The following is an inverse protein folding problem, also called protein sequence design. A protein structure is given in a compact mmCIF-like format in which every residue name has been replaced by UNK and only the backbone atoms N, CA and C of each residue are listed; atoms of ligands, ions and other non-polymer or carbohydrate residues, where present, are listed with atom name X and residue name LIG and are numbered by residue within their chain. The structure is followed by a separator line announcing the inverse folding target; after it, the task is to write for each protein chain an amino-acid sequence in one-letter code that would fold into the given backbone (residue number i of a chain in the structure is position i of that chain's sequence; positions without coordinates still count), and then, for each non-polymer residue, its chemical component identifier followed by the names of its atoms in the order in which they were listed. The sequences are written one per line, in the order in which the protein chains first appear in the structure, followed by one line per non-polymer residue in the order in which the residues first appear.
data_IF_325660597948
#
_entry.id   IF_325660597948
#
_cell.length_a   1.000
_cell.length_b   1.000
_cell.length_c   1.000
_cell.angle_alpha   90.00
_cell.angle_beta   90.00
_cell.angle_gamma   90.00
#
_symmetry.space_group_name_H-M   'P 1'
#
loop_
_entity.id
_entity.type
_entity.pdbx_description
1 polymer ?
#
# COMPACT_ATOMS: atom_id res chain seq x y z
N UNK A 1 -6.33 4.74 7.19
CA UNK A 1 -7.46 4.09 8.07
C UNK A 1 -7.34 3.04 8.93
N UNK A 2 -8.45 2.88 10.13
CA UNK A 2 -7.60 2.64 11.19
C UNK A 2 -7.25 0.71 11.01
N UNK A 3 -8.26 0.18 10.10
CA UNK A 3 -8.32 -1.51 9.77
C UNK A 3 -7.18 -1.71 9.10
N UNK A 4 -6.50 -1.18 8.19
CA UNK A 4 -5.63 -0.86 6.96
C UNK A 4 -4.16 -0.83 8.32
N UNK A 5 -4.12 0.04 9.09
CA UNK A 5 -2.86 0.42 9.94
C UNK A 5 -2.50 -1.04 10.97
N UNK A 6 -3.89 -1.92 11.30
CA UNK A 6 -3.55 -2.97 12.42
C UNK A 6 -2.65 -4.22 11.70
N UNK A 7 -3.27 -3.90 10.09
CA UNK A 7 -2.44 -5.37 9.26
C UNK A 7 -1.20 -4.83 9.26
N UNK A 8 -0.84 -3.50 8.35
CA UNK A 8 0.43 -3.13 8.50
C UNK A 8 1.40 -3.43 9.76
N UNK A 9 1.31 -3.00 10.76
CA UNK A 9 2.07 -2.96 12.06
C UNK A 9 1.88 -4.39 12.43
N UNK A 10 0.47 -4.83 12.80
CA UNK A 10 0.39 -6.46 13.11
C UNK A 10 1.34 -7.28 12.02
N UNK A 11 1.06 -7.29 10.96
CA UNK A 11 1.57 -8.45 10.14
C UNK A 11 2.94 -9.01 10.17
N UNK A 12 3.56 -7.86 10.29
CA UNK A 12 5.23 -8.44 10.08
C UNK A 12 5.39 -8.88 11.65
N UNK A 13 4.86 -8.41 12.85
CA UNK A 13 5.44 -8.87 14.11
C UNK A 13 4.66 -10.77 13.91
N UNK A 14 3.47 -10.61 13.53
CA UNK A 14 2.58 -12.27 13.62
C UNK A 14 3.90 -13.11 12.92
N UNK A 15 4.33 -12.96 11.34
CA UNK A 15 4.80 -13.60 10.53
C UNK A 15 6.30 -13.63 11.37
N UNK A 16 6.74 -12.96 11.83
CA UNK A 16 8.18 -13.07 12.10
C UNK A 16 8.23 -13.50 13.17
N UNK A 17 7.26 -13.25 14.16
CA UNK A 17 7.25 -14.21 15.43
C UNK A 17 6.21 -15.54 15.30
N UNK A 18 5.71 -16.10 14.83
CA UNK A 18 5.41 -17.25 14.11
C UNK A 18 6.30 -17.62 14.05
N UNK A 19 7.19 -17.38 12.95
CA UNK A 19 8.32 -18.05 12.59
C UNK A 19 9.23 -18.44 13.88
N UNK A 20 9.51 -17.27 14.62
CA UNK A 20 10.67 -17.80 15.57
C UNK A 20 10.16 -18.96 16.44
N UNK A 21 8.87 -19.19 17.18
CA UNK A 21 7.98 -19.98 17.76
C UNK A 21 8.01 -20.98 16.93
N UNK A 22 8.11 -21.19 15.78
CA UNK A 22 7.50 -22.35 14.90
C UNK A 22 6.23 -22.61 14.59
N UNK A 23 5.33 -21.70 15.35
CA UNK A 23 3.74 -21.38 15.29
C UNK A 23 3.40 -20.88 13.70
N UNK A 24 3.73 -22.23 12.61
CA UNK A 24 3.40 -21.84 11.30
C UNK A 24 1.86 -21.02 10.80
N UNK A 25 0.70 -21.68 11.71
CA UNK A 25 -0.26 -21.31 11.84
C UNK A 25 -0.51 -19.88 12.04
N UNK A 26 0.58 -18.96 13.02
CA UNK A 26 0.75 -17.97 13.21
C UNK A 26 1.23 -16.79 12.12
N UNK A 27 2.16 -17.59 11.99
CA UNK A 27 2.81 -16.37 10.18
C UNK A 27 2.17 -16.51 9.48
N UNK A 28 0.94 -17.65 8.91
CA UNK A 28 -0.11 -17.27 8.09
C UNK A 28 -0.92 -16.63 8.43
N UNK A 29 -1.70 -16.79 9.56
CA UNK A 29 -2.60 -15.33 9.58
C UNK A 29 -1.61 -13.93 9.77
N UNK A 30 -0.62 -13.90 10.47
CA UNK A 30 -0.05 -12.39 9.56
C UNK A 30 0.30 -12.47 8.17
N UNK A 31 0.45 -13.33 7.33
CA UNK A 31 0.41 -13.03 6.06
C UNK A 31 -0.72 -13.05 5.30
N UNK A 32 -1.63 -13.44 6.09
CA UNK A 32 -3.36 -12.90 5.61
C UNK A 32 -3.79 -11.68 5.97
N UNK A 33 -3.36 -11.30 6.95
CA UNK A 33 -3.64 -9.83 7.08
C UNK A 33 -3.21 -8.81 6.59
N UNK A 34 -1.63 -8.90 6.11
CA UNK A 34 -0.81 -8.11 5.21
C UNK A 34 -1.66 -7.99 3.69
N UNK A 35 -2.13 -9.68 3.33
CA UNK A 35 -2.83 -9.74 2.47
C UNK A 35 -4.08 -8.41 2.06
N UNK A 36 -4.88 -8.58 3.03
CA UNK A 36 -6.09 -7.85 3.52
C UNK A 36 -5.23 -6.55 3.10
N UNK A 37 -4.43 -5.89 3.55
CA UNK A 37 -4.14 -4.59 3.77
C UNK A 37 -3.75 -4.21 1.98
N UNK A 38 -3.30 -4.87 1.39
CA UNK A 38 -2.27 -4.98 -0.07
C UNK A 38 -4.01 -4.86 -1.26
N UNK A 39 -4.87 -5.65 -0.73
CA UNK A 39 -6.06 -5.14 -1.59
C UNK A 39 -6.72 -4.22 -0.98
N UNK A 40 -6.61 -3.77 0.18
CA UNK A 40 -7.51 -2.76 0.56
C UNK A 40 -6.75 -1.34 0.30
N UNK A 41 -5.90 -1.66 -0.11
CA UNK A 41 -4.68 -0.17 -1.14
C UNK A 41 -4.91 -0.40 -2.60
N UNK A 42 -4.93 -1.80 -3.54
CA UNK A 42 -5.52 -1.94 -4.59
C UNK A 42 -6.87 -1.57 -4.83
N UNK A 43 -8.06 -1.74 -4.16
CA UNK A 43 -9.13 -1.23 -4.11
C UNK A 43 -9.28 0.64 -3.88
N UNK A 44 -8.86 0.93 -3.02
CA UNK A 44 -8.57 2.16 -2.99
C UNK A 44 -7.99 2.94 -4.19
N UNK A 45 -6.88 2.47 -4.65
CA UNK A 45 -5.90 3.17 -5.61
C UNK A 45 -6.63 4.00 -6.79
N UNK A 46 -7.64 3.66 -7.29
CA UNK A 46 -8.58 4.82 -8.44
C UNK A 46 -8.64 5.62 -7.93
N UNK A 47 -9.09 5.89 -6.33
CA UNK A 47 -9.91 6.73 -5.88
C UNK A 47 -9.08 7.59 -5.41
N UNK A 48 -7.71 7.81 -5.40
CA UNK A 48 -6.46 8.67 -5.50
C UNK A 48 -5.85 9.58 -6.52
N UNK A 49 -6.08 8.21 -7.71
CA UNK A 49 -5.76 9.04 -8.61
C UNK A 49 -7.07 10.31 -9.11
N UNK A 50 -8.02 9.77 -9.21
CA UNK A 50 -9.26 10.17 -9.36
C UNK A 50 -9.09 11.79 -8.02
N UNK A 51 -9.03 11.87 -7.28
CA UNK A 51 -8.48 12.93 -6.54
C UNK A 51 -7.56 13.92 -6.82
N UNK A 52 -6.73 13.27 -7.44
CA UNK A 52 -5.15 14.26 -8.18
C UNK A 52 -5.92 15.12 -9.35
N UNK A 53 -6.84 14.28 -10.14
CA UNK A 53 -7.50 14.83 -11.18
C UNK A 53 -8.33 16.16 -10.41
N UNK A 54 -9.27 15.44 -9.80
CA UNK A 54 -10.29 16.61 -9.36
C UNK A 54 -9.55 17.52 -8.55
N UNK A 55 -8.82 17.08 -7.97
CA UNK A 55 -7.81 18.55 -7.03
C UNK A 55 -7.10 19.56 -8.62
N UNK A 56 -6.36 19.49 -9.46
CA UNK A 56 -5.99 19.98 -10.17
C UNK A 56 -7.64 20.81 -11.07
N UNK A 57 -8.62 20.30 -11.24
CA UNK A 57 -9.49 20.88 -11.52
C UNK A 57 -10.06 22.13 -10.34
N UNK A 58 -10.40 22.14 -9.53
CA UNK A 58 -10.57 22.55 -8.34
C UNK A 58 -9.55 24.28 -8.41
N UNK A 59 -8.15 23.92 -8.64
CA UNK A 59 -7.60 24.69 -8.07
C UNK A 59 -7.51 25.43 -9.68
N UNK A 60 -7.72 24.87 -10.65
CA UNK A 60 -7.74 25.91 -12.23
C UNK A 60 -9.18 26.38 -11.77
N UNK A 61 -10.09 26.08 -11.38
CA UNK A 61 -11.38 26.98 -11.60
C UNK A 61 -11.26 28.25 -10.73
N UNK A 62 -10.77 28.02 -9.26
CA UNK A 62 -10.40 28.54 -8.56
C UNK A 62 -9.84 30.12 -8.66
N UNK A 63 -8.65 29.73 -10.14
CA UNK A 63 -7.87 30.92 -9.97
C UNK A 63 -6.47 30.92 -9.53
N UNK A 64 -6.51 29.78 -8.35
CA UNK A 64 -5.16 29.55 -7.43
C UNK A 64 -3.94 29.65 -8.55
N UNK A 65 -4.03 28.95 -9.80
CA UNK A 65 -2.81 28.95 -10.73
C UNK A 65 -3.05 29.31 -12.03
N UNK A 66 -1.62 30.25 -12.10
CA UNK A 66 -1.12 30.39 -13.36
C UNK A 66 -1.59 29.21 -14.37
N UNK A 67 -1.24 30.02 -16.00
CA UNK A 67 -1.14 28.91 -16.92
C UNK A 67 0.18 28.49 -16.78
N UNK A 68 1.18 28.85 -16.12
CA UNK A 68 2.53 28.42 -16.43
C UNK A 68 2.77 27.40 -15.04
N UNK A 69 1.86 27.66 -14.09
CA UNK A 69 1.93 26.31 -13.10
C UNK A 69 0.99 25.36 -12.45
N UNK A 70 0.22 25.14 -13.89
CA UNK A 70 -0.57 24.64 -14.20
C UNK A 70 -0.06 22.94 -14.48
N UNK A 71 1.38 22.90 -15.26
CA UNK A 71 2.41 22.04 -15.85
C UNK A 71 2.92 21.14 -14.37
N UNK A 72 3.64 21.96 -13.80
CA UNK A 72 4.09 21.53 -12.59
C UNK A 72 3.23 21.21 -11.35
N UNK A 73 2.24 22.05 -11.30
CA UNK A 73 0.58 21.35 -10.33
C UNK A 73 0.59 19.90 -10.62
N UNK A 74 0.07 19.54 -11.94
CA UNK A 74 -0.03 18.47 -12.97
C UNK A 74 0.71 16.87 -11.87
N UNK A 75 2.38 18.03 -12.44
CA UNK A 75 3.24 16.83 -11.82
C UNK A 75 2.60 16.23 -10.32
N UNK A 76 3.32 17.55 -9.53
CA UNK A 76 3.28 17.19 -8.28
C UNK A 76 2.00 16.61 -7.53
N UNK A 77 0.93 16.42 -7.95
CA UNK A 77 -0.70 15.75 -8.05
C UNK A 77 -0.47 14.08 -8.61
N UNK A 78 0.02 14.31 -9.13
CA UNK A 78 0.59 13.05 -9.75
C UNK A 78 1.86 12.12 -9.22
N UNK A 79 2.51 12.42 -8.92
CA UNK A 79 3.56 12.10 -8.09
C UNK A 79 3.19 11.78 -6.34
N UNK A 80 2.56 12.71 -5.69
CA UNK A 80 1.27 12.80 -4.73
C UNK A 80 0.88 10.52 -4.72
N UNK A 81 -0.32 11.01 -6.12
CA UNK A 81 -0.62 9.58 -6.33
C UNK A 81 0.20 8.54 -6.45
N UNK A 82 1.50 8.75 -7.20
CA UNK A 82 2.20 7.95 -7.15
C UNK A 82 2.56 7.25 -5.77
N UNK A 83 2.78 7.71 -4.82
CA UNK A 83 3.24 7.25 -3.43
C UNK A 83 2.34 5.69 -2.86
N UNK A 84 0.87 5.93 -3.04
CA UNK A 84 -0.21 4.66 -3.27
C UNK A 84 0.38 3.70 -3.65
N UNK A 85 0.98 4.09 -5.10
CA UNK A 85 1.78 3.04 -5.98
C UNK A 85 2.86 2.27 -5.68
N UNK A 86 3.40 3.07 -5.44
CA UNK A 86 4.58 2.25 -4.21
C UNK A 86 4.54 1.74 -3.15
N UNK A 87 3.84 2.10 -2.22
CA UNK A 87 3.11 1.76 -1.29
C UNK A 87 2.50 0.15 -1.48
N UNK A 88 1.46 0.27 -2.69
CA UNK A 88 1.04 -1.21 -3.11
C UNK A 88 2.26 -2.01 -3.49
N UNK A 89 2.93 -1.91 -4.49
CA UNK A 89 4.20 -2.39 -4.65
C UNK A 89 5.08 -3.11 -3.33
N UNK A 90 5.45 -2.34 -2.65
CA UNK A 90 6.22 -2.22 -1.76
C UNK A 90 4.88 -4.06 -0.79
N UNK A 91 4.15 -3.51 -0.66
CA UNK A 91 2.97 -4.46 -0.08
C UNK A 91 3.34 -5.82 -0.68
N UNK A 92 2.88 -5.90 -1.70
CA UNK A 92 3.12 -6.94 -2.43
C UNK A 92 4.69 -8.20 -2.74
N UNK A 93 5.72 -6.98 -2.59
CA UNK A 93 7.19 -7.46 -2.55
C UNK A 93 7.78 -8.13 -1.21
N UNK A 94 7.12 -7.50 0.06
CA UNK A 94 6.96 -7.87 1.36
C UNK A 94 5.95 -9.70 1.57
N UNK A 95 4.69 -9.90 0.66
CA UNK A 95 4.30 -10.67 0.40
C UNK A 95 4.71 -11.79 0.02
N UNK A 96 5.64 -11.35 -1.20
CA UNK A 96 6.10 -12.29 -2.00
C UNK A 96 7.19 -13.19 -0.98
N UNK A 97 7.79 -12.04 -0.22
CA UNK A 97 9.25 -12.41 0.46
C UNK A 97 8.50 -13.32 1.60
N UNK A 98 7.02 -13.22 2.16
CA UNK A 98 6.94 -14.08 3.38
C UNK A 98 6.38 -15.15 3.07
N UNK A 99 5.76 -15.11 1.74
CA UNK A 99 5.27 -16.64 1.36
C UNK A 99 6.43 -17.24 0.74
N UNK A 100 7.73 -16.89 0.08
CA UNK A 100 8.93 -17.62 -0.12
C UNK A 100 9.32 -18.23 1.06
N UNK A 101 9.71 -17.47 2.06
CA UNK A 101 9.60 -17.79 3.56
C UNK A 101 9.25 -19.38 3.75
N UNK A 102 7.59 -18.99 3.85
CA UNK A 102 6.83 -19.65 4.48
C UNK A 102 6.62 -21.44 3.20
N UNK A 103 7.16 -21.05 2.06
CA UNK A 103 7.01 -22.24 1.44
C UNK A 103 8.85 -23.18 1.34
N UNK A 104 9.51 -22.47 1.29
CA UNK A 104 10.82 -23.07 1.94
C UNK A 104 11.16 -23.76 3.19
N UNK A 105 10.30 -23.45 4.39
CA UNK A 105 10.21 -24.45 5.36
C UNK A 105 9.14 -25.73 5.50
N UNK A 106 8.06 -25.74 4.47
CA UNK A 106 7.47 -26.87 4.04
C UNK A 106 8.47 -28.45 3.66
N UNK A 107 9.60 -27.86 3.25
CA UNK A 107 10.36 -28.77 2.31
C UNK A 107 11.05 -29.56 3.49
N UNK A 108 11.58 -29.26 4.72
CA UNK A 108 12.03 -29.43 5.57
C UNK A 108 10.95 -30.33 6.50
#
# INVERSE_FOLDING_TARGET
WPAASLGTNLGPILVVGGLMLGAIGLAKLGLYLYLAVALFQLVTLPVEFDASRRALEFLRRMGFLSQQEMAPARQVLTWAALTYVAALASSLATILYYASLLMGRREE
#
